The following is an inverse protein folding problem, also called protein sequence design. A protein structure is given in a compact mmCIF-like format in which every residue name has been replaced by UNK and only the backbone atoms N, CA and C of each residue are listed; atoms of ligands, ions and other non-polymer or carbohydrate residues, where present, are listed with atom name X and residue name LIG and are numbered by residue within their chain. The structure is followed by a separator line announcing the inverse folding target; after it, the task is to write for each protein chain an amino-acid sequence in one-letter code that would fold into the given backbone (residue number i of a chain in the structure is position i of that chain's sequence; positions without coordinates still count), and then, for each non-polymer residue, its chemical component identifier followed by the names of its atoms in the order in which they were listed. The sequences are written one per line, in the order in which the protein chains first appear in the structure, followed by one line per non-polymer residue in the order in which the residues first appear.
data_IF_307605347010
#
_entry.id   IF_307605347010
#
_cell.length_a   1.000
_cell.length_b   1.000
_cell.length_c   1.000
_cell.angle_alpha   90.00
_cell.angle_beta   90.00
_cell.angle_gamma   90.00
#
_symmetry.space_group_name_H-M   'P 1'
#
loop_
_entity.id
_entity.type
_entity.pdbx_description
1 polymer ?
#
# COMPACT_ATOMS: atom_id res chain seq x y z
N UNK A 1 10.07 11.66 14.70
CA UNK A 1 9.99 9.87 14.37
C UNK A 1 9.33 8.85 15.49
N UNK A 2 7.93 9.13 15.10
CA UNK A 2 6.87 8.50 16.34
C UNK A 2 5.51 7.90 15.50
N UNK A 3 5.72 7.37 14.50
CA UNK A 3 4.27 6.21 13.90
C UNK A 3 4.16 5.23 13.40
N UNK A 4 5.08 3.89 14.17
CA UNK A 4 5.06 2.71 13.66
C UNK A 4 4.38 2.02 14.95
N UNK A 5 3.71 2.05 15.92
CA UNK A 5 3.51 1.51 16.92
C UNK A 5 1.71 1.52 16.52
N UNK A 6 0.91 0.41 15.91
CA UNK A 6 -0.04 -0.51 15.98
C UNK A 6 0.09 -1.21 15.02
N UNK A 7 -0.56 -2.21 14.90
CA UNK A 7 -0.36 -3.57 14.19
C UNK A 7 0.70 -4.65 13.94
N UNK A 8 1.16 -5.15 15.10
CA UNK A 8 1.41 -6.45 15.16
C UNK A 8 0.91 -7.30 15.68
N UNK A 9 -0.33 -7.75 15.15
CA UNK A 9 -0.71 -9.47 15.50
C UNK A 9 0.55 -10.41 15.67
N UNK A 10 0.70 -11.01 17.30
CA UNK A 10 1.59 -11.56 17.68
C UNK A 10 1.18 -13.30 17.31
N UNK A 11 2.68 -13.21 16.33
CA UNK A 11 3.29 -14.07 15.98
C UNK A 11 4.29 -14.54 15.90
N UNK A 12 5.18 -15.23 17.06
CA UNK A 12 6.36 -15.66 16.98
C UNK A 12 6.81 -16.24 16.11
N UNK A 13 7.98 -16.36 15.56
CA UNK A 13 8.99 -17.30 14.09
C UNK A 13 8.09 -17.41 12.77
N UNK A 14 7.84 -16.99 12.02
CA UNK A 14 7.63 -17.37 10.66
C UNK A 14 8.13 -16.08 9.71
N UNK A 15 9.55 -16.39 8.90
CA UNK A 15 8.69 -15.64 7.74
C UNK A 15 7.90 -14.91 7.25
N UNK A 16 7.91 -13.90 7.82
CA UNK A 16 6.81 -12.88 7.27
C UNK A 16 6.06 -13.00 6.28
N UNK A 17 5.46 -14.13 5.19
CA UNK A 17 5.36 -14.36 3.50
C UNK A 17 4.09 -13.17 3.93
N UNK A 18 3.11 -12.83 4.36
CA UNK A 18 2.02 -11.93 4.22
C UNK A 18 1.66 -11.24 5.10
N UNK A 19 1.93 -9.77 4.94
CA UNK A 19 1.04 -8.61 5.98
C UNK A 19 -0.12 -7.67 5.24
N UNK A 20 -1.02 -7.25 5.61
CA UNK A 20 -2.23 -6.75 5.67
C UNK A 20 -1.87 -5.01 5.97
N UNK A 21 -1.60 -4.16 5.38
CA UNK A 21 -1.68 -2.74 5.81
C UNK A 21 -2.99 -2.11 5.56
N UNK A 22 -3.83 -1.74 6.58
CA UNK A 22 -4.91 -0.82 6.35
C UNK A 22 -4.99 0.32 6.55
N UNK A 23 -4.80 1.31 4.91
CA UNK A 23 -4.66 2.67 4.58
C UNK A 23 -5.42 3.61 5.32
N UNK A 24 -7.05 3.61 5.97
CA UNK A 24 -8.16 4.28 6.70
C UNK A 24 -6.82 5.00 7.84
N UNK A 25 -5.71 4.16 8.59
CA UNK A 25 -4.84 4.05 9.76
C UNK A 25 -4.38 5.63 9.33
N UNK A 26 -3.93 6.28 8.17
CA UNK A 26 -2.82 7.33 7.57
C UNK A 26 -4.11 7.86 6.94
N UNK A 27 -4.90 7.91 6.83
CA UNK A 27 -5.52 9.21 6.03
C UNK A 27 -7.27 8.52 5.37
N UNK A 28 -7.75 9.56 4.83
CA UNK A 28 -9.21 9.02 3.99
C UNK A 28 -9.06 9.37 2.38
N UNK A 29 -7.99 10.45 2.20
CA UNK A 29 -7.33 10.53 1.11
C UNK A 29 -6.02 10.45 0.95
N UNK A 30 -5.62 10.21 -0.56
CA UNK A 30 -4.25 10.50 -0.85
C UNK A 30 -4.07 10.23 -2.33
N UNK A 31 -3.09 11.93 -2.03
CA UNK A 31 -3.34 12.31 -3.59
C UNK A 31 -1.64 12.30 -3.98
N UNK A 32 -1.16 12.65 -3.39
CA UNK A 32 0.95 12.64 -4.00
C UNK A 32 1.27 11.59 -3.87
N UNK A 33 3.00 11.78 -4.55
CA UNK A 33 3.38 10.65 -4.24
C UNK A 33 4.09 10.58 -2.57
N UNK A 34 4.70 11.86 -2.60
CA UNK A 34 4.71 11.68 -0.94
C UNK A 34 4.20 11.28 0.13
N UNK A 35 3.04 11.02 -0.18
CA UNK A 35 2.08 9.97 0.71
C UNK A 35 2.21 8.74 0.40
N UNK A 36 1.98 8.34 -0.42
CA UNK A 36 3.35 6.75 -1.08
C UNK A 36 4.21 6.53 -0.64
N UNK A 37 5.01 7.53 -0.73
CA UNK A 37 6.32 7.04 -0.60
C UNK A 37 6.63 7.06 1.17
N UNK A 38 5.91 7.59 1.81
CA UNK A 38 5.12 7.24 3.25
C UNK A 38 4.71 5.92 3.64
N UNK A 39 3.63 5.19 2.87
CA UNK A 39 3.17 4.23 3.15
C UNK A 39 3.97 2.63 2.83
N UNK A 40 4.90 3.14 1.73
CA UNK A 40 5.76 2.51 1.10
C UNK A 40 7.15 2.11 2.60
N UNK A 41 7.51 2.75 3.13
CA UNK A 41 8.68 2.77 4.33
C UNK A 41 8.34 1.33 4.54
N UNK A 42 9.41 0.69 4.94
CA UNK A 42 9.53 -1.08 5.85
C UNK A 42 8.46 -2.13 5.30
N UNK A 43 7.51 -1.92 4.09
CA UNK A 43 7.01 -2.83 3.07
C UNK A 43 8.10 -3.66 2.29
N UNK A 44 9.42 -3.44 2.36
CA UNK A 44 9.95 -4.03 1.73
C UNK A 44 10.52 -5.41 2.80
N UNK A 45 10.59 -5.23 3.59
CA UNK A 45 10.58 -6.46 4.91
C UNK A 45 9.72 -7.59 4.79
N UNK A 46 8.86 -7.88 3.73
CA UNK A 46 7.78 -8.74 3.57
C UNK A 46 7.79 -9.03 1.84
N UNK A 47 7.90 -10.49 1.36
CA UNK A 47 7.17 -11.08 0.38
C UNK A 47 6.00 -10.45 -0.44
N UNK A 48 4.83 -10.49 0.37
CA UNK A 48 3.45 -10.18 0.05
C UNK A 48 2.78 -8.69 1.08
N UNK A 49 2.14 -8.11 0.34
CA UNK A 49 1.65 -6.97 1.29
C UNK A 49 0.39 -6.39 0.59
N UNK A 50 -0.88 -7.17 1.57
CA UNK A 50 -1.86 -6.28 1.17
C UNK A 50 -2.51 -4.72 1.46
N UNK A 51 -2.84 -4.07 0.51
CA UNK A 51 -3.25 -2.64 1.25
C UNK A 51 -4.66 -2.92 1.14
N UNK A 52 -5.51 -2.57 2.41
CA UNK A 52 -6.15 -2.92 1.90
C UNK A 52 -6.88 -0.88 2.55
N UNK A 53 -7.95 -0.58 1.00
CA UNK A 53 -8.62 0.55 0.90
C UNK A 53 -9.45 1.11 1.46
N UNK A 54 -10.13 -0.06 2.74
CA UNK A 54 -11.33 0.06 3.47
C UNK A 54 -11.58 1.11 4.14
N UNK A 55 -12.16 2.42 4.16
CA UNK A 55 -12.55 3.43 4.54
C UNK A 55 -11.85 4.58 3.92
N UNK A 56 -10.99 4.46 2.40
CA UNK A 56 -10.32 5.62 1.75
C UNK A 56 -11.54 6.04 0.39
N UNK A 57 -11.63 7.08 1.06
CA UNK A 57 -12.77 7.71 -0.01
C UNK A 57 -12.26 8.27 -1.74
N UNK A 58 -10.68 8.64 -1.56
CA UNK A 58 -10.38 9.61 -2.92
C UNK A 58 -8.48 8.74 -2.89
N UNK A 59 -8.07 8.37 -3.79
CA UNK A 59 -6.73 8.50 -4.42
C UNK A 59 -6.15 9.09 -5.65
N UNK A 60 -5.37 9.91 -5.62
CA UNK A 60 -4.88 10.67 -6.72
C UNK A 60 -3.91 9.59 -7.66
N UNK A 61 -3.79 10.03 -9.13
CA UNK A 61 -2.87 9.48 -9.39
C UNK A 61 -1.16 9.70 -9.75
N UNK A 62 -0.55 11.02 -8.38
CA UNK A 62 0.72 10.71 -7.97
C UNK A 62 0.58 9.73 -7.33
N UNK A 63 -0.38 9.51 -5.95
CA UNK A 63 -0.01 7.86 -4.99
C UNK A 63 -0.22 6.92 -5.90
N UNK A 64 -0.90 7.07 -6.31
CA UNK A 64 -1.07 5.11 -7.29
C UNK A 64 -0.14 5.24 -8.25
N UNK A 65 0.61 5.88 -9.19
CA UNK A 65 2.08 5.84 -9.80
C UNK A 65 3.16 5.45 -8.89
N UNK A 66 3.32 5.96 -8.05
CA UNK A 66 3.98 5.99 -6.93
C UNK A 66 4.14 4.56 -6.57
N UNK A 67 3.09 4.34 -5.61
CA UNK A 67 2.60 3.50 -5.47
C UNK A 67 2.86 2.50 -5.44
N UNK A 68 2.34 1.84 -6.74
CA UNK A 68 2.19 0.69 -7.84
C UNK A 68 2.81 1.07 -8.90
N UNK A 69 3.67 1.26 -9.04
CA UNK A 69 4.40 1.71 -10.67
C UNK A 69 6.18 1.62 -10.20
N UNK A 70 6.40 2.61 -9.37
CA UNK A 70 7.88 3.38 -9.04
C UNK A 70 8.14 2.70 -7.53
N UNK A 71 6.97 2.28 -6.53
CA UNK A 71 7.53 1.67 -5.59
C UNK A 71 8.24 0.21 -6.13
N UNK A 72 7.45 -0.24 -6.58
CA UNK A 72 7.65 -1.76 -6.93
C UNK A 72 8.77 -2.40 -7.67
N UNK A 73 8.82 -1.27 -8.68
CA UNK A 73 10.53 -1.09 -9.79
C UNK A 73 11.60 -1.19 -8.77
N UNK A 74 11.50 -1.03 -7.77
CA UNK A 74 12.65 -0.84 -6.73
C UNK A 74 12.53 -1.66 -5.70
N UNK A 75 11.87 -2.77 -5.47
CA UNK A 75 11.50 -3.48 -4.44
C UNK A 75 11.00 -4.86 -5.30
N UNK A 76 11.72 -5.16 -5.91
CA UNK A 76 11.13 -6.39 -7.06
C UNK A 76 10.44 -7.85 -6.11
N UNK A 77 11.02 -8.17 -5.12
CA UNK A 77 10.84 -9.08 -4.25
C UNK A 77 9.45 -9.06 -3.27
N UNK A 78 8.55 -7.74 -3.27
CA UNK A 78 7.99 -7.37 -2.68
C UNK A 78 6.68 -7.18 -3.50
N UNK A 79 5.75 -7.59 -3.36
CA UNK A 79 4.69 -7.47 -4.21
C UNK A 79 3.50 -6.95 -3.57
N UNK A 80 3.06 -5.78 -3.89
CA UNK A 80 2.19 -5.17 -3.06
C UNK A 80 0.69 -5.25 -4.58
N UNK A 81 -0.55 -6.06 -3.19
CA UNK A 81 -2.04 -6.16 -3.78
C UNK A 81 -2.91 -5.42 -2.97
N UNK A 82 -3.56 -4.52 -3.94
CA UNK A 82 -4.55 -3.69 -3.61
C UNK A 82 -5.73 -4.15 -2.83
N UNK A 83 -6.54 -4.07 -2.21
CA UNK A 83 -8.39 -4.83 -1.75
C UNK A 83 -8.79 -4.08 -1.37
N UNK A 84 -10.39 -4.17 -0.90
CA UNK A 84 -11.11 -3.54 -0.43
C UNK A 84 -12.12 -2.19 -1.03
N UNK A 85 -11.14 -2.02 -2.28
CA UNK A 85 -11.52 -0.74 -2.85
C UNK A 85 -12.46 -0.06 -3.28
N UNK A 86 -12.92 0.98 -2.99
CA UNK A 86 -14.37 1.39 -3.46
C UNK A 86 -14.21 1.56 -5.02
N UNK A 87 -15.25 1.86 -5.79
CA UNK A 87 -15.36 1.61 -7.52
C UNK A 87 -14.33 3.31 -7.84
N UNK A 88 -14.76 4.17 -7.40
CA UNK A 88 -13.89 4.95 -7.60
C UNK A 88 -11.95 5.19 -7.28
N UNK A 89 -11.86 4.63 -6.16
CA UNK A 89 -10.68 3.74 -5.96
C UNK A 89 -10.00 2.88 -6.80
N UNK A 90 -11.14 1.88 -7.12
CA UNK A 90 -10.49 1.00 -7.95
C UNK A 90 -10.41 1.36 -9.63
N UNK A 91 -10.76 2.41 -9.89
CA UNK A 91 -10.77 3.02 -11.23
C UNK A 91 -9.73 3.53 -11.31
N UNK A 92 -8.95 4.32 -10.06
CA UNK A 92 -7.88 4.67 -10.68
C UNK A 92 -6.61 4.12 -10.25
N UNK A 93 -6.36 3.24 -9.34
CA UNK A 93 -5.89 2.25 -8.92
C UNK A 93 -5.34 1.35 -10.23
N UNK A 94 -6.31 1.21 -11.31
CA UNK A 94 -6.13 0.26 -12.38
C UNK A 94 -5.62 1.01 -13.58
N UNK A 95 -5.89 2.62 -13.30
CA UNK A 95 -4.92 3.68 -14.25
C UNK A 95 -3.45 3.16 -14.41
N UNK A 96 -3.21 3.10 -12.96
CA UNK A 96 -1.72 3.26 -12.62
C UNK A 96 -0.88 1.99 -12.85
N UNK A 97 -1.97 0.45 -12.77
CA UNK A 97 -1.17 -1.10 -13.22
C UNK A 97 -0.95 -1.17 -14.44
N UNK A 98 0.07 -1.69 -14.73
CA UNK A 98 0.88 -2.17 -16.33
C UNK A 98 -0.40 -2.45 -17.01
N UNK A 99 -0.78 -2.23 -18.03
CA UNK A 99 -1.86 -2.94 -19.13
C UNK A 99 -0.64 -4.21 -19.42
N UNK A 100 -1.02 -5.21 -18.96
CA UNK A 100 -0.81 -6.79 -19.59
C UNK A 100 -1.16 -6.91 -21.07
#
# INVERSE_FOLDING_TARGET
DEVFSQFTDEDQSFTKSKVTIKLYGYGVRFISRSEAKRVGRGLERFRVVELDFTGVEEVGQGFVDELLRVWPSGHPTTRLEPTNMSPAVAAMVNRGLPRT
#
